data_IF_301384674624
#
_entry.id   IF_301384674624
#
_cell.length_a   1.000
_cell.length_b   1.000
_cell.length_c   1.000
_cell.angle_alpha   90.00
_cell.angle_beta   90.00
_cell.angle_gamma   90.00
#
_symmetry.space_group_name_H-M   'P 1'
#
loop_
_entity.id
_entity.type
_entity.pdbx_description
1 polymer ?
#
# COMPACT_ATOMS: atom_id res chain seq x y z
N UNK A 1 -6.52 2.66 -11.33
CA UNK A 1 -5.48 2.25 -10.03
C UNK A 1 -5.95 2.12 -9.04
N UNK A 2 -5.30 0.57 -8.36
CA UNK A 2 -5.64 0.11 -7.43
C UNK A 2 -4.52 -0.20 -6.66
N UNK A 3 -4.35 -0.28 -5.22
CA UNK A 3 -3.17 0.14 -4.17
C UNK A 3 -3.72 -1.62 -3.13
N UNK A 4 -2.64 -2.19 -3.30
CA UNK A 4 -2.36 -3.42 -2.80
C UNK A 4 -1.28 -3.13 -1.74
N UNK A 5 -1.92 -3.84 -0.30
CA UNK A 5 -1.09 -4.12 0.74
C UNK A 5 -0.87 -5.71 1.00
N UNK A 6 0.55 -5.97 0.94
CA UNK A 6 0.18 -7.69 1.23
C UNK A 6 1.70 -7.62 3.14
N UNK A 7 1.63 -8.34 4.02
CA UNK A 7 2.20 -8.35 5.21
C UNK A 7 2.66 -10.33 4.69
N UNK A 8 4.59 -9.71 4.07
CA UNK A 8 5.29 -11.05 4.04
C UNK A 8 5.16 -11.80 5.05
N UNK A 9 5.05 -12.34 5.54
CA UNK A 9 5.27 -13.28 6.54
C UNK A 9 4.97 -14.85 5.83
N UNK A 10 5.41 -15.97 7.08
CA UNK A 10 5.39 -17.48 5.93
C UNK A 10 4.16 -17.97 5.40
N UNK A 11 2.96 -17.03 5.37
CA UNK A 11 1.82 -17.00 4.64
C UNK A 11 1.50 -15.65 4.69
N UNK A 12 1.62 -15.00 3.00
CA UNK A 12 1.23 -14.15 3.06
C UNK A 12 0.01 -13.74 3.27
N UNK A 13 -0.18 -12.28 3.51
CA UNK A 13 -1.75 -12.20 4.40
C UNK A 13 -1.86 -10.92 3.36
N UNK A 14 -3.16 -10.53 2.77
CA UNK A 14 -3.41 -9.41 2.07
C UNK A 14 -4.40 -8.45 3.11
N UNK A 15 -3.54 -7.25 3.01
CA UNK A 15 -4.03 -6.51 4.25
C UNK A 15 -5.81 -5.32 3.57
N UNK A 16 -6.31 -5.33 4.45
CA UNK A 16 -7.60 -4.82 3.71
C UNK A 16 -7.63 -3.29 3.77
N UNK A 17 -7.28 -2.58 2.59
CA UNK A 17 -6.95 -1.18 2.65
C UNK A 17 -8.69 -0.76 2.16
N UNK A 18 -9.52 -1.45 2.37
CA UNK A 18 -11.16 -0.62 1.98
C UNK A 18 -11.45 0.28 0.82
N UNK A 19 -11.71 1.38 1.29
CA UNK A 19 -11.85 2.55 0.67
C UNK A 19 -10.44 2.91 -0.07
N UNK A 20 -9.51 2.76 0.72
CA UNK A 20 -8.27 3.19 0.75
C UNK A 20 -7.29 2.59 -0.53
N UNK A 21 -7.93 1.65 -1.07
CA UNK A 21 -7.35 0.37 -2.09
C UNK A 21 -7.48 1.31 -3.41
N UNK A 22 -8.40 2.49 -3.94
CA UNK A 22 -8.67 3.33 -4.67
C UNK A 22 -7.67 4.30 -5.32
N UNK A 23 -6.07 4.26 -5.60
CA UNK A 23 -4.94 4.97 -5.58
C UNK A 23 -5.30 6.56 -5.93
N UNK A 24 -6.53 6.92 -6.87
CA UNK A 24 -6.71 7.93 -7.63
C UNK A 24 -7.18 8.90 -6.44
N UNK A 25 -7.62 8.45 -5.44
CA UNK A 25 -8.48 8.96 -4.12
C UNK A 25 -7.20 9.57 -2.96
N UNK A 26 -6.47 9.32 -3.17
CA UNK A 26 -5.91 9.71 -2.62
C UNK A 26 -3.76 10.33 -3.34
N UNK A 27 -4.10 10.30 -4.24
CA UNK A 27 -2.98 11.71 -4.99
C UNK A 27 -2.96 13.15 -4.31
N UNK A 28 -2.18 13.47 -3.77
CA UNK A 28 -2.24 14.67 -3.51
C UNK A 28 -1.66 16.17 -4.54
N UNK A 29 -1.36 15.80 -5.55
CA UNK A 29 -0.79 16.82 -6.38
C UNK A 29 -1.29 16.30 -7.65
N UNK A 30 -2.42 15.69 -7.96
CA UNK A 30 -2.43 14.96 -9.21
C UNK A 30 -4.09 14.43 -9.25
N UNK A 31 -4.63 13.98 -10.38
CA UNK A 31 -6.19 13.24 -10.18
C UNK A 31 -5.16 12.03 -11.46
N UNK A 32 -6.73 11.23 -11.26
CA UNK A 32 -6.88 10.21 -12.80
C UNK A 32 -6.96 10.78 -13.75
N UNK A 33 -7.21 10.59 -14.95
CA UNK A 33 -6.27 9.96 -15.39
C UNK A 33 -4.62 10.50 -15.45
N UNK A 34 -3.73 9.39 -14.91
CA UNK A 34 -2.14 10.24 -15.01
C UNK A 34 -1.33 10.22 -16.19
N UNK A 35 -0.96 10.83 -16.78
CA UNK A 35 -0.32 11.23 -17.82
C UNK A 35 1.58 10.56 -17.60
N UNK A 36 2.06 9.90 -18.72
CA UNK A 36 3.51 9.48 -18.49
C UNK A 36 4.36 10.99 -18.46
N UNK A 37 5.52 10.71 -17.35
CA UNK A 37 5.95 11.79 -17.47
C UNK A 37 5.51 12.28 -16.04
N UNK A 38 4.45 12.15 -15.94
CA UNK A 38 3.85 13.22 -14.85
C UNK A 38 4.50 12.45 -13.33
N UNK A 39 4.93 13.49 -12.26
CA UNK A 39 5.41 13.33 -11.14
C UNK A 39 4.22 13.78 -9.91
N UNK A 40 4.02 12.65 -9.73
CA UNK A 40 2.45 12.54 -8.43
C UNK A 40 3.11 12.34 -7.01
N UNK A 41 2.36 12.72 -6.10
CA UNK A 41 2.57 12.49 -4.46
C UNK A 41 1.27 11.41 -4.45
N UNK A 42 1.45 10.51 -3.66
CA UNK A 42 0.95 9.93 -3.31
C UNK A 42 0.71 9.70 -1.35
N UNK A 43 -0.41 9.56 -0.77
CA UNK A 43 -0.78 9.68 0.72
C UNK A 43 -1.14 8.58 0.64
N UNK A 44 -0.62 7.12 1.41
CA UNK A 44 -1.56 6.06 2.61
C UNK A 44 -1.52 6.17 3.78
N UNK A 45 -2.96 5.74 4.26
CA UNK A 45 -3.37 5.77 5.77
C UNK A 45 -3.77 4.52 5.96
N UNK A 46 -3.42 3.59 6.66
CA UNK A 46 -3.41 2.33 7.24
C UNK A 46 -3.45 2.10 8.57
N UNK A 47 -4.60 1.62 9.54
CA UNK A 47 -4.38 1.30 10.63
C UNK A 47 -3.95 0.24 11.19
N UNK A 48 -3.12 -0.25 11.75
CA UNK A 48 -2.67 -1.05 12.62
C UNK A 48 -3.26 -2.35 13.09
N UNK A 49 -3.82 -3.09 11.86
CA UNK A 49 -4.35 -4.03 12.46
C UNK A 49 -4.02 -5.38 13.95
N UNK A 50 -4.71 -6.36 14.53
CA UNK A 50 -4.74 -6.68 16.32
C UNK A 50 -3.58 -7.59 15.07
N UNK A 51 -3.61 -8.37 14.25
CA UNK A 51 -3.27 -9.38 13.85
C UNK A 51 -1.40 -9.60 13.22
N UNK A 52 -1.13 -7.79 13.74
CA UNK A 52 0.03 -7.94 13.14
C UNK A 52 0.84 -8.40 14.14
N UNK A 53 1.97 -9.09 14.40
CA UNK A 53 2.85 -9.56 15.20
C UNK A 53 3.66 -8.24 15.49
N UNK A 54 4.47 -8.43 16.49
CA UNK A 54 6.09 -7.50 17.31
C UNK A 54 6.92 -7.98 16.76
N UNK A 55 7.10 -8.64 16.27
CA UNK A 55 8.53 -9.17 15.24
C UNK A 55 8.56 -8.55 13.69
N UNK A 56 9.98 -8.17 13.70
CA UNK A 56 9.85 -7.66 11.92
C UNK A 56 9.08 -8.19 10.71
N UNK A 57 8.20 -7.56 10.52
CA UNK A 57 7.47 -8.23 9.18
C UNK A 57 7.84 -7.12 7.61
N UNK A 58 7.84 -7.83 6.55
CA UNK A 58 7.93 -6.25 5.44
C UNK A 58 6.63 -6.71 4.78
N UNK A 59 6.21 -5.35 4.52
CA UNK A 59 5.02 -5.11 3.46
C UNK A 59 5.43 -4.62 2.60
N UNK A 60 4.87 -5.45 1.79
CA UNK A 60 4.90 -4.91 -0.05
C UNK A 60 3.90 -4.21 -0.35
N UNK A 61 4.03 -3.15 -1.11
CA UNK A 61 3.34 -2.15 -1.41
C UNK A 61 3.31 -2.37 -2.68
N UNK A 62 2.28 -2.14 -3.46
CA UNK A 62 1.97 -1.92 -4.60
C UNK A 62 0.78 -1.01 -5.44
N UNK A 63 0.95 -0.27 -6.45
CA UNK A 63 -0.35 0.27 -7.52
C UNK A 63 -0.22 -0.41 -8.26
N UNK A 64 -1.13 -1.07 -8.81
CA UNK A 64 -1.76 -1.85 -10.45
C UNK A 64 -2.57 -0.49 -11.15
N UNK A 65 -2.72 -0.57 -12.14
CA UNK A 65 -3.09 0.37 -13.51
C UNK A 65 -4.04 -0.90 -13.82
N UNK A 66 -4.75 -0.01 -14.59
CA UNK A 66 -6.36 -0.54 -15.23
C UNK A 66 -6.08 -1.99 -15.96
N UNK A 67 -5.07 -2.56 -16.60
CA UNK A 67 -4.72 -3.71 -16.76
C UNK A 67 -3.92 -4.66 -15.73
N UNK A 68 -4.18 -4.59 -14.58
CA UNK A 68 -3.29 -5.11 -13.49
C UNK A 68 -1.98 -5.63 -13.66
N UNK A 69 -0.95 -4.23 -14.25
CA UNK A 69 0.35 -4.36 -14.55
C UNK A 69 0.80 -3.02 -12.90
N UNK A 70 1.81 -3.81 -12.52
CA UNK A 70 2.30 -2.53 -11.18
C UNK A 70 3.13 -1.60 -12.27
N UNK A 71 2.25 -0.55 -11.61
CA UNK A 71 3.32 1.24 -11.79
C UNK A 71 4.34 1.11 -11.22
N UNK A 72 4.12 0.82 -9.34
CA UNK A 72 5.40 0.57 -8.48
C UNK A 72 5.19 -0.33 -7.57
N UNK A 73 6.31 -0.66 -7.41
CA UNK A 73 6.14 -1.93 -6.23
C UNK A 73 7.29 -1.76 -5.20
N UNK A 74 7.40 -1.36 -3.89
CA UNK A 74 8.09 -1.31 -2.92
C UNK A 74 8.20 -2.25 -1.83
N UNK A 75 8.93 -2.97 -0.83
CA UNK A 75 9.14 -3.51 0.12
C UNK A 75 9.55 -2.82 1.58
N UNK A 76 9.23 -2.90 2.23
CA UNK A 76 9.37 -2.02 3.72
C UNK A 76 9.25 -2.76 4.72
N UNK A 77 10.39 -3.48 5.33
CA UNK A 77 10.81 -3.89 6.99
C UNK A 77 9.70 -2.98 7.86
N UNK A 78 9.22 -3.51 8.94
CA UNK A 78 8.34 -2.78 9.93
C UNK A 78 8.56 -3.95 11.23
N UNK A 79 8.90 -2.71 12.41
CA UNK A 79 8.34 -3.80 13.59
C UNK A 79 7.13 -3.22 14.37
N UNK A 80 6.19 -3.50 14.81
CA UNK A 80 4.79 -3.07 15.49
C UNK A 80 4.70 -3.09 16.68
N UNK A 81 5.27 -2.12 17.70
CA UNK A 81 5.33 -2.05 18.96
C UNK A 81 4.15 -1.54 19.83
N UNK A 82 3.67 -2.39 20.63
CA UNK A 82 2.64 -2.02 21.53
C UNK A 82 2.86 -1.16 22.09
N UNK A 83 1.25 -0.14 22.44
CA UNK A 83 1.55 0.70 23.87
C UNK A 83 1.94 0.46 25.17
N UNK A 84 2.76 1.07 25.31
CA UNK A 84 3.01 1.12 26.92
C UNK A 84 1.83 1.62 27.82
#
# INVERSE_FOLDING_TARGET
>A
MKTRAVALMPIPINYPLGPNEVTCNFLNNSYCPILEGEIVEYSLKMFIEPWFPTIPVTIEFRVEDKNAVSVWCIRLPIVVVRPQ
#
